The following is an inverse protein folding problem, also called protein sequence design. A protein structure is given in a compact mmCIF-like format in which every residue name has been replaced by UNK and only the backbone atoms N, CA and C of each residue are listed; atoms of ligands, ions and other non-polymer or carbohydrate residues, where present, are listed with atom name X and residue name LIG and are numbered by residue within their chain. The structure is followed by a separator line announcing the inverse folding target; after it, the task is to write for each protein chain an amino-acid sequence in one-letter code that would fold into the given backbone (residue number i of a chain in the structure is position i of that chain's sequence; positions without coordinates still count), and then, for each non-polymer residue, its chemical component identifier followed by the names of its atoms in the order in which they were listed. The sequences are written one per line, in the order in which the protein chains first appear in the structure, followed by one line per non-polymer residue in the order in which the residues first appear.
data_IF_693539343925
#
_entry.id   IF_693539343925
#
_cell.length_a   1.000
_cell.length_b   1.000
_cell.length_c   1.000
_cell.angle_alpha   90.00
_cell.angle_beta   90.00
_cell.angle_gamma   90.00
#
_symmetry.space_group_name_H-M   'P 1'
#
loop_
_entity.id
_entity.type
_entity.pdbx_description
1 polymer ?
#
# COMPACT_ATOMS: atom_id res chain seq x y z
N UNK A 1 39.65 -16.53 -38.20
CA UNK A 1 39.34 -15.40 -36.78
C UNK A 1 38.43 -14.22 -37.75
N UNK A 2 37.54 -13.35 -36.80
CA UNK A 2 37.43 -11.91 -37.10
C UNK A 2 35.79 -12.55 -37.59
N UNK A 3 34.94 -12.02 -37.49
CA UNK A 3 34.22 -11.03 -36.02
C UNK A 3 33.50 -10.31 -36.38
N UNK A 4 31.86 -10.33 -35.93
CA UNK A 4 30.95 -9.93 -35.63
C UNK A 4 30.87 -8.08 -36.19
N UNK A 5 30.47 -7.29 -36.57
CA UNK A 5 29.55 -6.05 -36.32
C UNK A 5 29.73 -4.98 -37.60
N UNK A 6 28.09 -4.85 -37.86
CA UNK A 6 27.63 -3.44 -37.43
C UNK A 6 26.62 -3.20 -36.86
N UNK A 7 26.62 -2.94 -36.06
CA UNK A 7 25.49 -1.87 -34.53
C UNK A 7 25.99 -0.75 -35.24
N UNK A 8 24.75 -0.13 -36.20
CA UNK A 8 24.28 1.20 -36.53
C UNK A 8 23.36 1.97 -35.22
N UNK A 9 24.22 2.06 -33.95
CA UNK A 9 23.90 3.29 -33.39
C UNK A 9 23.00 3.89 -33.75
N UNK A 10 21.50 3.88 -32.24
CA UNK A 10 20.80 5.16 -32.16
C UNK A 10 20.45 5.29 -30.20
N UNK A 11 21.18 5.44 -30.14
CA UNK A 11 21.16 6.32 -28.81
C UNK A 11 20.71 7.27 -28.68
N UNK A 12 19.36 7.40 -28.30
CA UNK A 12 18.68 8.63 -27.71
C UNK A 12 18.10 8.46 -26.34
N UNK A 13 18.75 9.31 -25.69
CA UNK A 13 18.36 9.81 -24.36
C UNK A 13 17.05 11.18 -24.51
N UNK A 14 15.68 9.95 -24.39
CA UNK A 14 14.53 10.87 -24.12
C UNK A 14 13.98 10.68 -22.89
N UNK A 15 14.65 11.46 -21.94
CA UNK A 15 13.95 11.51 -20.73
C UNK A 15 12.56 11.84 -20.38
N UNK A 16 11.57 10.19 -20.43
CA UNK A 16 10.13 10.62 -20.00
C UNK A 16 10.45 10.51 -18.22
N UNK A 17 10.15 11.80 -17.97
CA UNK A 17 9.25 11.84 -16.75
C UNK A 17 8.30 10.54 -16.34
N UNK A 18 8.36 9.76 -15.53
CA UNK A 18 7.52 8.85 -15.71
C UNK A 18 6.26 9.36 -14.65
N UNK A 19 5.07 9.60 -15.46
CA UNK A 19 4.06 9.88 -15.61
C UNK A 19 3.26 8.73 -14.80
N UNK A 20 3.39 8.95 -13.25
CA UNK A 20 2.03 8.00 -13.22
C UNK A 20 1.40 8.28 -13.03
N UNK A 21 0.41 7.30 -14.18
CA UNK A 21 -0.79 6.87 -14.80
C UNK A 21 -1.18 6.56 -13.86
N UNK A 22 -2.27 7.34 -13.26
CA UNK A 22 -3.62 6.66 -12.28
C UNK A 22 -4.67 6.61 -13.32
N UNK A 23 -4.37 5.10 -13.99
CA UNK A 23 -5.47 4.10 -14.43
C UNK A 23 -6.82 4.22 -13.75
N UNK A 24 -7.54 5.13 -14.44
CA UNK A 24 -8.93 5.11 -13.29
C UNK A 24 -9.41 3.33 -13.57
N UNK A 25 -9.17 2.77 -13.28
CA UNK A 25 -9.75 1.35 -12.93
C UNK A 25 -10.82 1.47 -12.42
N UNK A 26 -12.31 1.58 -12.85
CA UNK A 26 -13.96 1.66 -12.47
C UNK A 26 -13.40 0.89 -11.44
N UNK A 27 -14.47 1.49 -10.11
CA UNK A 27 -14.66 0.56 -8.68
C UNK A 27 -15.24 -0.60 -9.33
N UNK A 28 -15.10 -1.56 -8.90
CA UNK A 28 -15.76 -3.05 -8.89
C UNK A 28 -16.88 -2.34 -8.15
N UNK A 29 -18.02 -2.96 -8.79
CA UNK A 29 -19.45 -2.87 -7.75
C UNK A 29 -19.82 -3.28 -7.01
N UNK A 30 -20.41 -2.99 -5.77
CA UNK A 30 -20.13 -3.58 -4.85
C UNK A 30 -21.36 -4.97 -4.79
N UNK A 31 -20.55 -6.41 -4.57
CA UNK A 31 -21.00 -7.30 -5.07
C UNK A 31 -21.02 -8.13 -3.72
N UNK A 32 -21.68 -8.91 -3.36
CA UNK A 32 -21.41 -9.92 -2.54
C UNK A 32 -20.51 -10.11 -0.99
N UNK A 33 -21.70 -10.82 -0.05
CA UNK A 33 -21.61 -10.52 1.04
C UNK A 33 -20.11 -11.80 1.73
N UNK A 34 -19.35 -11.91 0.63
CA UNK A 34 -18.22 -13.11 1.06
C UNK A 34 -17.05 -12.71 0.35
N UNK A 35 -16.61 -11.14 -0.04
CA UNK A 35 -15.33 -10.95 -0.95
C UNK A 35 -14.46 -10.23 -0.55
N UNK A 36 -13.47 -11.29 -0.20
CA UNK A 36 -12.19 -10.73 0.63
C UNK A 36 -11.30 -9.45 0.28
N UNK A 37 -11.07 -8.63 1.09
CA UNK A 37 -9.73 -7.67 0.99
C UNK A 37 -8.77 -7.87 1.13
N UNK A 38 -7.68 -8.11 0.18
CA UNK A 38 -6.44 -7.75 1.17
C UNK A 38 -5.69 -6.28 1.27
N UNK A 39 -5.17 -5.48 2.26
CA UNK A 39 -4.67 -4.38 1.92
C UNK A 39 -3.02 -4.72 2.08
N UNK A 40 -2.44 -4.31 1.54
CA UNK A 40 -1.08 -4.36 1.78
C UNK A 40 -0.50 -3.01 1.44
N UNK A 41 0.59 -2.49 1.69
CA UNK A 41 1.58 -1.34 1.60
C UNK A 41 2.62 -0.84 2.77
N UNK A 42 3.06 0.38 2.50
CA UNK A 42 4.08 0.68 3.49
C UNK A 42 3.53 1.78 4.53
N UNK A 43 4.35 1.81 5.57
CA UNK A 43 4.35 2.78 6.53
C UNK A 43 5.29 3.22 7.14
N UNK A 44 5.25 4.59 7.22
CA UNK A 44 6.86 5.27 7.49
C UNK A 44 6.24 5.95 9.18
N UNK A 45 7.05 6.22 9.88
CA UNK A 45 6.90 7.10 10.97
C UNK A 45 7.19 8.82 10.49
N UNK A 46 6.53 9.65 10.87
CA UNK A 46 6.68 11.16 10.31
C UNK A 46 8.23 11.43 11.26
N UNK A 47 8.08 10.49 12.44
CA UNK A 47 9.30 11.60 13.26
C UNK A 47 10.21 9.77 13.37
N UNK A 48 11.89 10.26 13.14
CA UNK A 48 12.69 9.46 13.15
C UNK A 48 12.38 7.85 14.28
N UNK A 49 11.47 6.89 13.95
CA UNK A 49 11.29 5.86 14.41
C UNK A 49 11.24 4.88 13.45
N UNK A 50 11.31 3.85 13.93
CA UNK A 50 10.70 2.19 13.58
C UNK A 50 9.25 2.37 13.49
N UNK A 51 8.43 1.68 12.32
CA UNK A 51 7.23 1.11 12.79
C UNK A 51 7.12 -0.33 13.29
N UNK A 52 6.60 -0.85 14.47
CA UNK A 52 7.02 -2.19 15.14
C UNK A 52 5.65 -2.83 14.43
N UNK A 53 4.10 -2.43 14.48
CA UNK A 53 3.13 -2.56 14.30
C UNK A 53 1.94 -2.02 13.97
N UNK A 54 1.19 -2.24 13.57
CA UNK A 54 0.05 -1.87 12.93
C UNK A 54 -1.70 -1.97 13.23
N UNK A 55 -2.58 -1.43 13.72
CA UNK A 55 -3.70 -2.00 13.49
C UNK A 55 -4.60 -1.10 12.45
N UNK A 56 -5.58 -1.62 11.63
CA UNK A 56 -6.58 -1.16 11.03
C UNK A 56 -7.86 -1.75 11.38
N UNK A 57 -8.55 -0.22 11.23
CA UNK A 57 -10.15 -0.19 11.57
C UNK A 57 -10.82 -0.06 10.86
N UNK A 58 -11.55 -0.72 10.18
CA UNK A 58 -12.61 0.09 8.90
C UNK A 58 -13.58 -1.28 8.79
N UNK A 59 -14.23 -0.76 7.71
CA UNK A 59 -15.56 -1.80 7.09
C UNK A 59 -16.33 -2.68 7.93
N UNK A 60 -16.42 -2.53 9.38
CA UNK A 60 -17.01 -3.14 10.52
C UNK A 60 -16.07 -4.63 10.71
N UNK A 61 -14.91 -4.51 9.89
CA UNK A 61 -13.51 -5.13 10.76
C UNK A 61 -12.64 -4.26 11.31
N UNK A 62 -11.51 -5.13 12.11
CA UNK A 62 -10.35 -4.58 12.88
C UNK A 62 -8.91 -6.03 12.84
N UNK A 63 -7.93 -5.17 11.99
CA UNK A 63 -7.20 -6.63 11.80
C UNK A 63 -5.65 -5.68 12.50
N UNK A 64 -4.83 -6.62 13.41
CA UNK A 64 -3.23 -6.04 13.51
C UNK A 64 -2.36 -6.90 12.66
N UNK A 65 -1.44 -6.54 12.34
CA UNK A 65 -0.38 -7.22 12.15
C UNK A 65 1.21 -6.35 12.29
N UNK A 66 2.20 -7.25 12.54
CA UNK A 66 3.27 -6.89 12.69
C UNK A 66 3.75 -6.20 11.18
N UNK A 67 4.53 -4.88 11.55
CA UNK A 67 5.65 -4.40 10.27
C UNK A 67 6.38 -4.87 10.00
N UNK A 68 6.88 -5.53 8.56
CA UNK A 68 8.46 -6.06 8.17
C UNK A 68 9.16 -5.19 8.16
N UNK A 69 10.63 -5.37 7.57
CA UNK A 69 11.00 -4.40 7.00
C UNK A 69 10.75 -2.87 6.27
N UNK A 70 11.74 -2.63 6.39
CA UNK A 70 11.37 -1.06 5.29
C UNK A 70 9.69 -0.39 5.22
N UNK A 71 8.86 -1.46 6.59
CA UNK A 71 7.61 -0.52 6.87
C UNK A 71 6.88 -1.09 5.93
N UNK A 72 7.12 -2.32 5.54
CA UNK A 72 6.03 -3.24 4.99
C UNK A 72 5.23 -3.94 5.33
N UNK A 73 3.67 -3.97 5.02
CA UNK A 73 2.76 -5.20 5.97
C UNK A 73 1.63 -5.37 4.90
N UNK A 74 0.66 -6.40 5.27
CA UNK A 74 -0.10 -7.09 4.49
C UNK A 74 -1.45 -7.23 5.80
N UNK A 75 -2.49 -7.20 5.03
CA UNK A 75 -3.72 -7.51 6.11
C UNK A 75 -5.11 -8.29 5.16
N UNK A 76 -5.84 -8.84 5.84
CA UNK A 76 -6.63 -9.81 4.90
C UNK A 76 -8.09 -9.43 5.60
N UNK A 77 -8.80 -8.64 5.08
CA UNK A 77 -10.12 -8.37 5.21
C UNK A 77 -11.24 -9.56 5.06
N UNK A 78 -12.02 -10.06 5.53
CA UNK A 78 -12.95 -11.49 5.14
C UNK A 78 -14.11 -11.00 4.58
N UNK A 79 -14.81 -9.79 5.57
CA UNK A 79 -16.05 -9.54 4.40
C UNK A 79 -16.19 -7.72 5.00
N UNK A 80 -15.06 -6.65 4.27
CA UNK A 80 -15.74 -5.51 4.96
C UNK A 80 -16.58 -4.88 3.78
N UNK A 81 -17.15 -3.72 4.83
CA UNK A 81 -18.37 -3.31 4.34
C UNK A 81 -17.78 -1.80 3.51
N UNK A 82 -17.82 -2.07 2.06
CA UNK A 82 -17.13 -0.69 1.54
C UNK A 82 -17.72 -0.49 0.56
N UNK A 83 -17.85 1.15 0.39
CA UNK A 83 -16.71 2.10 0.78
C UNK A 83 -16.72 2.45 2.38
N UNK A 84 -15.76 2.24 2.96
CA UNK A 84 -15.38 3.06 4.49
C UNK A 84 -14.38 3.68 4.76
N UNK A 85 -14.43 4.99 5.50
CA UNK A 85 -13.56 5.18 6.40
C UNK A 85 -12.37 4.17 7.31
N UNK A 86 -11.06 4.14 6.96
CA UNK A 86 -10.76 2.97 7.59
C UNK A 86 -9.79 3.76 8.78
N UNK A 87 -9.05 3.42 9.45
CA UNK A 87 -8.05 4.35 10.61
C UNK A 87 -6.88 2.99 11.18
N UNK A 88 -5.97 3.51 10.44
CA UNK A 88 -4.86 3.05 10.79
C UNK A 88 -4.08 3.49 12.17
N UNK A 89 -4.21 3.00 12.96
CA UNK A 89 -3.26 2.86 14.24
C UNK A 89 -1.82 2.34 13.96
N UNK A 90 -0.66 3.36 14.08
CA UNK A 90 0.86 2.49 13.60
C UNK A 90 1.54 2.78 15.33
N UNK A 91 1.66 1.71 15.81
CA UNK A 91 3.07 1.83 16.66
C UNK A 91 4.16 1.94 16.10
N UNK A 92 5.19 3.26 16.68
CA UNK A 92 6.16 3.90 15.95
C UNK A 92 7.18 3.46 17.48
N UNK A 93 8.02 3.04 17.47
CA UNK A 93 8.86 3.12 18.38
C UNK A 93 10.37 4.60 17.73
N UNK A 94 10.16 5.34 18.51
CA UNK A 94 10.96 6.66 18.68
C UNK A 94 12.28 7.04 20.13
N UNK A 95 13.25 6.72 19.95
CA UNK A 95 14.53 6.67 20.66
C UNK A 95 13.76 5.54 21.72
N UNK A 96 13.01 4.71 21.54
CA UNK A 96 12.68 3.45 22.56
C UNK A 96 11.44 4.15 23.05
N UNK A 97 11.17 5.04 23.11
CA UNK A 97 9.39 5.36 23.44
C UNK A 97 8.32 4.81 22.55
N UNK A 98 7.24 4.08 22.72
CA UNK A 98 6.53 3.82 21.68
C UNK A 98 5.54 4.78 21.78
N UNK A 99 5.17 5.61 20.43
CA UNK A 99 4.31 6.35 20.57
C UNK A 99 3.10 5.78 19.40
N UNK A 100 1.72 5.84 19.42
CA UNK A 100 0.76 5.50 18.92
C UNK A 100 -0.05 6.64 18.07
N UNK A 101 0.13 6.31 16.61
CA UNK A 101 -0.40 7.65 15.41
C UNK A 101 -1.05 7.11 14.80
N UNK A 102 -2.13 7.43 14.39
CA UNK A 102 -3.25 7.29 13.42
C UNK A 102 -3.33 7.90 12.03
N UNK A 103 -3.76 7.15 11.17
CA UNK A 103 -3.73 7.75 10.15
C UNK A 103 -5.07 6.84 9.34
N UNK A 104 -6.07 8.20 8.61
CA UNK A 104 -7.10 7.60 7.77
C UNK A 104 -6.59 7.59 6.45
N UNK A 105 -7.59 6.36 5.92
CA UNK A 105 -7.51 6.48 4.68
C UNK A 105 -8.78 5.86 3.65
N UNK A 106 -9.20 6.40 2.65
CA UNK A 106 -10.36 5.35 2.44
C UNK A 106 -9.94 3.72 1.75
N UNK A 107 -11.05 3.16 2.43
CA UNK A 107 -11.15 1.64 2.23
C UNK A 107 -12.15 1.47 1.23
N UNK A 108 -11.65 0.92 0.11
CA UNK A 108 -12.33 0.95 -1.22
C UNK A 108 -11.67 -0.32 -2.22
N UNK A 109 -12.76 -1.06 -2.42
CA UNK A 109 -12.48 -2.05 -3.67
C UNK A 109 -11.58 -1.55 -4.54
N UNK A 110 -10.43 -2.29 -4.59
CA UNK A 110 -9.83 -1.82 -5.75
C UNK A 110 -10.05 -2.66 -7.09
N UNK A 111 -9.79 -2.74 -8.03
CA UNK A 111 -10.33 -3.68 -9.36
C UNK A 111 -10.89 -5.40 -9.21
N UNK A 112 -11.24 -6.07 -9.23
CA UNK A 112 -11.86 -7.91 -8.72
C UNK A 112 -9.82 -8.28 -8.84
N UNK A 113 -9.90 -9.22 -7.77
CA UNK A 113 -8.55 -9.61 -7.53
C UNK A 113 -7.51 -8.58 -7.53
N UNK A 114 -7.48 -7.58 -7.43
CA UNK A 114 -6.38 -6.56 -6.78
C UNK A 114 -6.25 -6.48 -5.20
N UNK A 115 -4.77 -6.40 -5.24
CA UNK A 115 -4.63 -5.76 -3.18
C UNK A 115 -4.84 -4.48 -3.42
N UNK A 116 -5.76 -4.06 -2.87
CA UNK A 116 -5.90 -2.39 -1.75
C UNK A 116 -4.25 -1.80 -1.52
N UNK A 117 -3.63 -1.02 -2.38
CA UNK A 117 -2.34 -0.69 -1.58
C UNK A 117 -2.09 0.71 -1.37
N UNK A 118 -1.57 0.55 0.12
CA UNK A 118 -1.81 2.34 0.57
C UNK A 118 -0.74 2.39 1.43
N UNK A 119 -0.18 3.74 1.44
CA UNK A 119 1.57 4.75 1.89
C UNK A 119 0.71 5.12 3.40
N UNK A 120 1.03 4.84 4.07
CA UNK A 120 0.99 5.32 4.99
C UNK A 120 1.57 5.98 5.70
N UNK A 121 1.59 7.40 6.48
CA UNK A 121 2.40 8.09 7.06
C UNK A 121 1.84 8.03 8.60
N UNK A 122 2.32 8.40 9.84
CA UNK A 122 1.76 8.26 10.85
C UNK A 122 2.91 9.22 12.06
#
# INVERSE_FOLDING_TARGET
MRGLSKIKALFLIAGTGASLAIIPLTPASAGTINNPLTVAGTVKCKFPGSAESLKITGGGEAHGTTVGSGGQFSLFFSNPQLPSAAIAQVRCDVAGTRTYRNTTFPLQRPLTGQTLIVNLVA
#
